data_IF_325973227968
#
_entry.id   IF_325973227968
#
_cell.length_a   1.000
_cell.length_b   1.000
_cell.length_c   1.000
_cell.angle_alpha   90.00
_cell.angle_beta   90.00
_cell.angle_gamma   90.00
#
_symmetry.space_group_name_H-M   'P 1'
#
loop_
_entity.id
_entity.type
_entity.pdbx_description
1 polymer ?
#
# COMPACT_ATOMS: atom_id res chain seq x y z
N UNK A 1 0.14 -17.33 -11.06
CA UNK A 1 -0.02 -17.20 -10.22
C UNK A 1 0.44 -15.63 -10.09
N UNK A 2 -0.90 -15.13 -9.56
CA UNK A 2 -0.75 -13.65 -9.58
C UNK A 2 0.39 -13.29 -8.95
N UNK A 3 1.43 -12.66 -9.61
CA UNK A 3 2.72 -11.78 -9.37
C UNK A 3 2.09 -10.74 -8.51
N UNK A 4 2.28 -10.57 -6.90
CA UNK A 4 2.08 -9.49 -6.28
C UNK A 4 3.12 -8.47 -7.02
N UNK A 5 2.42 -7.38 -7.26
CA UNK A 5 2.84 -6.21 -8.29
C UNK A 5 1.83 -5.33 -7.90
N UNK A 6 3.11 -3.85 -8.43
CA UNK A 6 2.26 -2.41 -8.05
C UNK A 6 1.17 -2.26 -8.75
N UNK A 7 0.57 -2.75 -9.70
CA UNK A 7 -0.18 -2.82 -10.91
C UNK A 7 -1.98 -3.22 -9.61
N UNK A 8 -1.69 -4.46 -9.47
CA UNK A 8 -2.65 -5.17 -8.42
C UNK A 8 -2.38 -4.19 -7.19
N UNK A 9 -1.84 -3.64 -6.44
CA UNK A 9 -1.81 -2.84 -5.83
C UNK A 9 -2.93 -1.40 -5.93
N UNK A 10 -2.93 -0.92 -7.01
CA UNK A 10 -3.33 0.39 -7.47
C UNK A 10 -4.71 0.03 -7.88
N UNK A 11 -4.51 -0.85 -8.88
CA UNK A 11 -6.50 -1.22 -9.01
C UNK A 11 -7.14 -1.76 -8.04
N UNK A 12 -6.46 -2.42 -6.76
CA UNK A 12 -7.19 -2.79 -5.25
C UNK A 12 -7.47 -1.09 -5.31
N UNK A 13 -6.74 -0.71 -5.26
CA UNK A 13 -7.51 0.80 -4.32
C UNK A 13 -8.24 1.33 -5.34
N UNK A 14 -8.04 1.53 -6.77
CA UNK A 14 -9.03 2.19 -7.67
C UNK A 14 -10.43 1.41 -7.01
N UNK A 15 -10.82 -0.21 -7.05
CA UNK A 15 -11.61 -0.83 -6.86
C UNK A 15 -12.38 0.09 -5.65
N UNK A 16 -11.79 0.27 -4.72
CA UNK A 16 -12.53 0.79 -3.16
C UNK A 16 -13.07 2.39 -3.26
N UNK A 17 -11.89 2.98 -4.19
CA UNK A 17 -11.76 4.84 -4.52
C UNK A 17 -13.26 4.62 -5.31
N UNK A 18 -13.27 3.58 -6.39
CA UNK A 18 -14.39 4.05 -7.39
C UNK A 18 -16.17 3.56 -6.71
N UNK A 19 -16.05 2.81 -5.18
CA UNK A 19 -17.11 2.15 -5.01
C UNK A 19 -17.86 2.86 -3.97
N UNK A 20 -17.24 4.52 -4.17
CA UNK A 20 -17.99 5.41 -3.61
C UNK A 20 -17.64 5.33 -1.73
N UNK A 21 -16.12 4.40 -1.21
CA UNK A 21 -16.22 4.07 -0.16
C UNK A 21 -14.85 4.56 0.01
N UNK A 22 -14.97 5.87 -0.37
CA UNK A 22 -13.67 6.66 0.28
C UNK A 22 -13.16 6.56 1.73
N UNK A 23 -11.61 5.72 1.46
CA UNK A 23 -11.48 5.31 2.98
C UNK A 23 -11.80 3.54 3.47
N UNK A 24 -12.61 3.05 2.43
CA UNK A 24 -12.83 1.83 3.11
C UNK A 24 -11.62 1.21 3.66
N UNK A 25 -10.10 0.64 3.14
CA UNK A 25 -9.20 0.58 3.74
C UNK A 25 -8.30 1.85 4.72
N UNK A 26 -7.98 0.95 5.84
CA UNK A 26 -7.60 1.77 6.85
C UNK A 26 -6.17 1.72 6.95
N UNK A 27 -5.34 0.32 6.36
CA UNK A 27 -4.00 0.22 6.57
C UNK A 27 -3.91 -1.16 5.59
N UNK A 28 -2.90 -0.91 4.69
CA UNK A 28 -1.88 -2.03 3.77
C UNK A 28 -1.05 -2.11 4.63
N UNK A 29 -0.88 -3.67 4.96
CA UNK A 29 0.27 -4.41 5.60
C UNK A 29 1.36 -5.23 4.28
N UNK A 30 2.58 -4.59 3.92
CA UNK A 30 3.14 -4.74 3.01
C UNK A 30 4.51 -5.42 3.70
N UNK A 31 4.85 -6.17 2.60
CA UNK A 31 5.99 -7.19 3.65
C UNK A 31 7.26 -6.31 2.96
N UNK A 32 8.55 -6.78 3.38
CA UNK A 32 9.55 -6.08 4.11
C UNK A 32 10.35 -5.93 2.14
N UNK A 33 10.47 -7.67 1.66
CA UNK A 33 10.49 -7.69 0.25
C UNK A 33 10.00 -7.50 -0.75
N UNK A 34 8.86 -7.20 -0.65
CA UNK A 34 7.61 -6.48 -1.69
C UNK A 34 7.64 -5.10 -1.29
N UNK A 35 7.61 -4.27 -0.20
CA UNK A 35 8.32 -3.13 -0.22
C UNK A 35 9.10 -2.76 -0.37
N UNK A 36 10.37 -2.86 -0.81
CA UNK A 36 11.49 -2.69 -1.35
C UNK A 36 11.45 -2.93 -2.92
N UNK A 37 10.65 -3.91 -3.23
CA UNK A 37 10.14 -4.25 -4.45
C UNK A 37 9.47 -3.17 -5.53
N UNK A 38 8.57 -2.51 -4.34
CA UNK A 38 7.94 -1.53 -4.57
C UNK A 38 8.68 -0.32 -4.67
N UNK A 39 9.60 -0.06 -3.92
CA UNK A 39 10.15 0.84 -3.75
C UNK A 39 11.23 1.61 -4.69
N UNK A 40 11.55 0.23 -5.51
CA UNK A 40 12.22 0.54 -7.01
C UNK A 40 11.43 0.73 -8.30
N UNK A 41 10.27 1.11 -7.52
CA UNK A 41 9.15 1.71 -8.65
C UNK A 41 9.16 3.71 -8.18
N UNK A 42 9.58 4.58 -9.19
CA UNK A 42 9.66 5.61 -8.92
C UNK A 42 8.12 6.29 -8.24
N UNK A 43 7.18 5.78 -9.44
CA UNK A 43 5.93 6.54 -8.96
C UNK A 43 5.86 6.25 -7.03
N UNK A 44 5.59 5.08 -7.22
CA UNK A 44 5.59 4.47 -5.68
C UNK A 44 6.25 5.07 -4.64
N UNK A 45 7.66 5.14 -4.73
CA UNK A 45 8.58 6.08 -4.34
C UNK A 45 8.31 7.30 -3.77
N UNK A 46 8.10 8.02 -4.89
CA UNK A 46 7.95 9.63 -4.53
C UNK A 46 6.79 10.05 -3.57
N UNK A 47 5.69 9.15 -4.29
CA UNK A 47 4.39 9.05 -3.18
C UNK A 47 4.59 9.31 -1.74
N UNK A 48 5.29 7.52 -1.34
CA UNK A 48 5.88 7.25 0.30
C UNK A 48 6.41 8.25 0.16
N UNK A 49 7.56 8.50 -0.30
CA UNK A 49 8.19 9.61 0.54
C UNK A 49 8.00 10.90 1.05
N UNK A 50 7.47 11.21 0.35
CA UNK A 50 6.52 12.84 -0.13
C UNK A 50 5.19 12.84 1.43
N UNK A 51 5.18 11.20 1.46
CA UNK A 51 4.03 11.67 2.23
C UNK A 51 4.17 11.79 3.87
N UNK A 52 5.63 11.45 4.25
CA UNK A 52 6.03 11.65 5.44
C UNK A 52 7.43 11.67 5.67
N UNK A 53 7.86 12.21 6.35
CA UNK A 53 9.05 12.02 7.10
C UNK A 53 9.54 10.72 8.19
N UNK A 54 8.20 10.61 8.59
CA UNK A 54 8.01 9.69 9.60
C UNK A 54 7.86 8.05 8.74
N UNK A 55 8.86 7.38 8.86
CA UNK A 55 8.21 6.16 8.12
C UNK A 55 7.51 5.74 8.38
N UNK A 56 6.68 5.33 10.03
CA UNK A 56 5.71 4.62 10.68
C UNK A 56 4.77 5.53 10.20
N UNK A 57 4.66 6.84 9.58
CA UNK A 57 3.13 7.50 9.04
C UNK A 57 3.40 7.79 7.40
N UNK A 58 4.24 7.16 6.88
CA UNK A 58 4.16 7.34 5.44
C UNK A 58 2.93 6.41 4.66
N UNK A 59 1.80 7.02 4.33
CA UNK A 59 0.85 6.61 3.22
C UNK A 59 1.86 6.19 2.10
N UNK A 60 0.80 5.53 1.13
CA UNK A 60 0.51 5.31 -0.25
C UNK A 60 -1.04 5.92 -0.66
N UNK A 61 -0.76 6.43 -1.84
CA UNK A 61 -2.90 7.52 -2.00
C UNK A 61 -3.06 7.76 -0.96
N UNK A 62 -2.58 8.34 0.29
CA UNK A 62 -3.71 8.81 1.46
C UNK A 62 -3.87 7.68 1.99
N UNK A 63 -3.12 6.48 2.06
CA UNK A 63 -4.07 4.95 2.82
C UNK A 63 -2.47 4.33 3.79
N UNK A 64 -2.83 4.52 4.85
CA UNK A 64 -1.03 4.13 5.96
C UNK A 64 -0.54 2.70 5.21
N UNK A 65 0.47 2.82 5.16
CA UNK A 65 1.24 1.44 4.68
C UNK A 65 1.64 0.89 6.05
N UNK A 66 2.02 -0.17 6.63
CA UNK A 66 2.79 -0.77 7.42
C UNK A 66 3.67 -2.04 6.66
N UNK A 67 4.88 -1.37 7.05
CA UNK A 67 5.76 -2.45 6.65
C UNK A 67 5.75 -4.24 7.76
N UNK A 68 5.37 -5.32 7.01
CA UNK A 68 5.77 -6.45 8.04
C UNK A 68 6.96 -7.21 7.60
N UNK A 69 6.96 -8.20 8.82
CA UNK A 69 8.53 -8.91 8.73
C UNK A 69 7.93 -10.15 7.42
N UNK A 70 7.13 -10.27 7.73
CA UNK A 70 6.49 -11.19 5.89
C UNK A 70 7.10 -11.05 4.71
N UNK A 71 7.56 -11.43 3.76
CA UNK A 71 8.57 -11.53 2.63
C UNK A 71 7.84 -10.92 1.71
N UNK A 72 6.55 -11.46 1.53
CA UNK A 72 6.17 -11.15 0.56
C UNK A 72 4.14 -10.65 0.08
N UNK A 73 3.84 -10.65 1.80
CA UNK A 73 3.00 -10.05 2.40
C UNK A 73 2.10 -8.63 1.59
N UNK A 74 1.00 -8.90 0.84
CA UNK A 74 0.15 -7.83 0.95
C UNK A 74 -1.35 -7.71 0.98
N UNK A 75 -1.74 -7.48 2.59
CA UNK A 75 -2.66 -7.36 3.16
C UNK A 75 -3.78 -5.82 3.12
N UNK A 76 -4.97 -6.03 2.76
CA UNK A 76 -5.98 -4.43 3.01
C UNK A 76 -6.98 -4.51 4.42
N UNK A 77 -5.98 -4.06 5.34
CA UNK A 77 -7.23 -3.63 6.28
C UNK A 77 -8.29 -2.71 6.63
N UNK A 78 -9.76 -3.31 6.41
CA UNK A 78 -10.68 -2.59 6.30
C UNK A 78 -11.06 -1.34 7.56
N UNK A 79 -11.68 -0.87 7.82
CA UNK A 79 -12.38 0.15 8.66
C UNK A 79 -13.58 -0.99 9.58
N UNK A 80 -14.19 -1.87 8.87
CA UNK A 80 -15.62 -2.53 9.09
C UNK A 80 -14.83 -3.43 10.22
N UNK A 81 -13.79 -4.09 10.08
CA UNK A 81 -12.37 -5.55 10.38
C UNK A 81 -12.64 -5.25 12.36
#
# INVERSE_FOLDING_TARGET
MSELNLDFLDETLDKYEAKGKKKAIKKIRIGYMLYAKFMSNKKFAENVMSSSLDPNKRTYRNTKIKITHDEYELTFLRNDD
#
